data_IF_154928453536
#
_entry.id   IF_154928453536
#
_cell.length_a   1.000
_cell.length_b   1.000
_cell.length_c   1.000
_cell.angle_alpha   90.00
_cell.angle_beta   90.00
_cell.angle_gamma   90.00
#
_symmetry.space_group_name_H-M   'P 1'
#
loop_
_entity.id
_entity.type
_entity.pdbx_description
1 polymer ?
#
# COMPACT_ATOMS: atom_id res chain seq x y z
N UNK A 1 -15.91 0.72 -73.07
CA UNK A 1 -14.45 -0.32 -73.22
C UNK A 1 -13.61 0.67 -72.04
N UNK A 2 -12.78 1.85 -72.83
CA UNK A 2 -12.15 2.80 -72.68
C UNK A 2 -12.50 3.65 -72.16
N UNK A 3 -14.03 4.48 -71.60
CA UNK A 3 -14.42 4.99 -70.34
C UNK A 3 -14.86 4.19 -69.09
N UNK A 4 -14.58 3.02 -69.08
CA UNK A 4 -14.66 1.97 -67.99
C UNK A 4 -13.24 1.88 -67.13
N UNK A 5 -12.07 1.94 -68.52
CA UNK A 5 -10.87 1.55 -68.12
C UNK A 5 -10.26 2.91 -67.71
N UNK A 6 -11.28 3.82 -68.09
CA UNK A 6 -10.68 5.44 -67.30
C UNK A 6 -11.31 5.71 -65.63
N UNK A 7 -12.63 5.29 -66.00
CA UNK A 7 -12.87 5.38 -64.49
C UNK A 7 -12.43 4.36 -63.21
N UNK A 8 -11.73 2.92 -63.60
CA UNK A 8 -11.09 2.36 -62.82
C UNK A 8 -9.62 2.94 -62.16
N UNK A 9 -8.94 3.71 -63.45
CA UNK A 9 -7.92 4.53 -63.31
C UNK A 9 -8.61 5.60 -62.34
N UNK A 10 -9.53 6.47 -62.42
CA UNK A 10 -9.29 7.73 -61.29
C UNK A 10 -10.21 6.88 -59.96
N UNK A 11 -11.43 6.06 -60.16
CA UNK A 11 -11.16 5.48 -58.58
C UNK A 11 -9.66 4.52 -57.96
N UNK A 12 -8.88 4.33 -58.86
CA UNK A 12 -7.82 3.58 -58.00
C UNK A 12 -7.14 4.67 -57.14
N UNK A 13 -7.45 5.92 -56.68
CA UNK A 13 -6.70 6.80 -55.93
C UNK A 13 -7.74 7.51 -54.86
N UNK A 14 -9.24 6.27 -55.04
CA UNK A 14 -9.67 6.50 -54.10
C UNK A 14 -9.86 5.67 -53.15
N UNK A 15 -10.20 6.38 -51.77
CA UNK A 15 -10.42 5.49 -50.46
C UNK A 15 -11.71 4.37 -50.43
N UNK A 16 -11.62 3.60 -50.64
CA UNK A 16 -12.59 2.75 -50.66
C UNK A 16 -12.96 2.37 -49.06
N UNK A 17 -13.34 3.18 -48.41
CA UNK A 17 -13.73 2.92 -46.94
C UNK A 17 -15.13 2.36 -46.90
N UNK A 18 -15.72 1.15 -46.82
CA UNK A 18 -16.61 0.54 -46.48
C UNK A 18 -17.20 0.39 -44.82
N UNK A 19 -16.29 0.63 -43.81
CA UNK A 19 -16.80 0.46 -42.47
C UNK A 19 -17.18 1.76 -41.82
N UNK A 20 -17.93 2.18 -41.41
CA UNK A 20 -18.15 3.57 -40.57
C UNK A 20 -18.73 3.20 -38.88
N UNK A 21 -17.58 3.89 -38.48
CA UNK A 21 -17.79 3.43 -36.63
C UNK A 21 -17.88 4.69 -36.15
N UNK A 22 -18.33 5.15 -35.01
CA UNK A 22 -17.77 5.78 -33.95
C UNK A 22 -17.22 5.35 -32.88
N UNK A 23 -15.78 6.39 -32.48
CA UNK A 23 -14.70 5.90 -31.82
C UNK A 23 -14.89 6.88 -30.38
N UNK A 24 -14.72 6.32 -29.12
CA UNK A 24 -14.41 7.22 -28.28
C UNK A 24 -13.20 7.24 -27.98
N UNK A 25 -12.72 8.68 -27.94
CA UNK A 25 -11.27 9.15 -26.55
C UNK A 25 -11.80 9.45 -25.48
N UNK A 26 -11.68 8.54 -24.88
CA UNK A 26 -11.55 9.34 -22.96
C UNK A 26 -10.64 10.17 -22.33
N UNK A 27 -10.47 10.84 -22.04
CA UNK A 27 -9.11 11.54 -20.87
C UNK A 27 -8.43 10.13 -20.05
N UNK A 28 -9.74 9.41 -19.13
CA UNK A 28 -9.14 8.66 -18.62
C UNK A 28 -10.77 7.43 -18.79
N UNK A 29 -10.34 6.04 -17.83
CA UNK A 29 -11.15 5.17 -17.87
C UNK A 29 -11.85 5.31 -16.38
N UNK A 30 -11.54 6.23 -15.35
CA UNK A 30 -11.13 6.02 -14.40
C UNK A 30 -11.91 7.71 -13.72
N UNK A 31 -12.68 8.22 -13.00
CA UNK A 31 -13.02 9.16 -12.54
C UNK A 31 -14.01 8.89 -11.05
N UNK A 32 -13.04 10.06 -9.97
CA UNK A 32 -13.56 10.19 -9.11
C UNK A 32 -14.59 10.87 -8.76
N UNK A 33 -16.20 10.65 -8.11
CA UNK A 33 -17.46 11.59 -7.86
C UNK A 33 -16.75 12.94 -8.09
N UNK A 34 -17.35 13.88 -8.82
CA UNK A 34 -16.98 15.29 -8.57
C UNK A 34 -16.17 15.60 -9.58
N UNK A 35 -15.46 14.66 -10.41
CA UNK A 35 -14.67 14.82 -11.28
C UNK A 35 -15.26 15.18 -12.96
N UNK A 36 -14.46 15.95 -13.55
CA UNK A 36 -15.16 16.14 -15.19
C UNK A 36 -14.45 14.76 -15.56
N UNK A 37 -15.21 14.23 -16.37
CA UNK A 37 -14.86 12.90 -17.18
C UNK A 37 -15.51 13.43 -18.75
N UNK A 38 -13.92 13.87 -19.69
CA UNK A 38 -13.83 14.63 -20.58
C UNK A 38 -13.72 13.16 -21.66
N UNK A 39 -14.56 12.88 -22.71
CA UNK A 39 -14.43 12.00 -23.99
C UNK A 39 -14.57 12.98 -25.13
N UNK A 40 -13.66 12.35 -26.31
CA UNK A 40 -13.45 12.87 -27.81
C UNK A 40 -14.72 11.86 -28.31
N UNK A 41 -15.24 12.30 -29.12
CA UNK A 41 -16.30 11.67 -30.32
C UNK A 41 -16.13 11.86 -31.48
N UNK A 42 -15.42 10.82 -32.17
CA UNK A 42 -15.49 10.88 -33.96
C UNK A 42 -16.32 9.99 -34.66
N UNK A 43 -16.31 10.13 -35.89
CA UNK A 43 -16.74 8.94 -36.60
C UNK A 43 -15.25 8.22 -37.54
N UNK A 44 -15.21 7.21 -36.92
CA UNK A 44 -13.85 6.27 -38.02
C UNK A 44 -13.87 6.27 -39.05
N UNK A 45 -13.55 6.15 -40.34
CA UNK A 45 -14.16 5.26 -41.67
C UNK A 45 -12.59 4.83 -41.82
N UNK A 46 -13.08 3.23 -42.24
CA UNK A 46 -12.18 2.26 -42.76
C UNK A 46 -12.56 0.88 -43.47
N UNK A 47 -11.09 0.65 -44.50
CA UNK A 47 -11.68 -0.95 -44.99
C UNK A 47 -11.34 -1.91 -44.36
N UNK A 48 -12.11 -3.03 -44.41
CA UNK A 48 -12.47 -4.18 -43.76
C UNK A 48 -11.74 -5.38 -44.51
N UNK A 49 -11.82 -4.92 -46.07
CA UNK A 49 -10.67 -5.84 -46.92
C UNK A 49 -9.68 -5.29 -47.09
N UNK A 50 -9.35 -3.77 -47.24
CA UNK A 50 -7.78 -4.11 -47.27
C UNK A 50 -6.97 -3.69 -45.66
N UNK A 51 -6.13 -5.14 -45.60
CA UNK A 51 -5.93 -4.87 -44.33
C UNK A 51 -4.61 -4.37 -44.04
N UNK A 52 -4.66 -3.25 -42.76
CA UNK A 52 -3.44 -2.59 -43.26
C UNK A 52 -2.14 -3.22 -42.28
N UNK A 53 -1.09 -3.26 -42.73
CA UNK A 53 0.36 -3.21 -41.66
C UNK A 53 0.51 -2.85 -40.67
N UNK A 54 0.47 -3.36 -39.19
CA UNK A 54 0.35 -3.00 -37.92
C UNK A 54 1.66 -3.45 -37.32
N UNK A 55 2.68 -2.20 -37.14
CA UNK A 55 4.44 -2.46 -36.70
C UNK A 55 4.31 -1.77 -35.04
N UNK A 56 4.53 -2.56 -34.21
CA UNK A 56 5.02 -2.18 -32.86
C UNK A 56 6.45 -1.41 -32.75
N UNK A 57 6.45 -1.07 -32.46
CA UNK A 57 7.97 0.01 -32.10
C UNK A 57 9.15 -1.19 -31.40
N UNK A 58 8.44 -2.14 -30.86
CA UNK A 58 9.16 -3.46 -30.33
C UNK A 58 9.41 -4.27 -31.70
N UNK A 59 9.18 -3.87 -32.95
CA UNK A 59 9.12 -4.47 -34.35
C UNK A 59 7.91 -5.75 -34.56
N UNK A 60 7.27 -6.12 -33.31
CA UNK A 60 5.78 -7.40 -33.38
C UNK A 60 5.39 -6.22 -34.20
N UNK A 61 4.54 -7.19 -35.29
CA UNK A 61 3.51 -7.28 -36.46
C UNK A 61 2.19 -7.69 -35.32
N UNK A 62 0.98 -6.54 -35.56
CA UNK A 62 0.04 -7.01 -34.94
C UNK A 62 -0.94 -7.99 -35.49
N UNK A 63 -1.47 -8.94 -34.80
CA UNK A 63 -3.04 -9.48 -35.51
C UNK A 63 -3.90 -8.24 -35.97
N UNK A 64 -4.64 -8.37 -37.49
CA UNK A 64 -5.56 -7.75 -38.24
C UNK A 64 -7.15 -8.15 -38.18
N UNK A 65 -7.75 -7.98 -37.56
CA UNK A 65 -9.04 -8.21 -37.47
C UNK A 65 -9.75 -7.54 -38.12
N UNK A 66 -10.77 -7.91 -39.02
CA UNK A 66 -11.64 -7.22 -39.70
C UNK A 66 -11.18 -5.36 -39.85
N UNK A 67 -9.93 -4.87 -40.58
CA UNK A 67 -8.96 -3.69 -40.38
C UNK A 67 -8.79 -3.55 -38.67
N UNK A 68 -8.92 -4.21 -38.10
CA UNK A 68 -8.35 -3.26 -36.68
C UNK A 68 -7.03 -3.96 -36.14
N UNK A 69 -5.57 -3.49 -35.77
CA UNK A 69 -5.01 -4.06 -34.95
C UNK A 69 -5.00 -4.21 -33.29
N UNK A 70 -4.99 -5.67 -33.32
CA UNK A 70 -5.38 -6.41 -31.76
C UNK A 70 -4.10 -6.33 -31.19
N UNK A 71 -4.31 -5.40 -29.72
CA UNK A 71 -3.00 -5.73 -29.20
C UNK A 71 -3.31 -6.46 -27.98
N UNK A 72 -2.13 -7.45 -27.74
CA UNK A 72 -2.97 -8.23 -26.63
C UNK A 72 -1.47 -8.50 -25.54
N UNK A 73 -1.41 -8.07 -24.47
CA UNK A 73 -0.19 -8.33 -23.66
C UNK A 73 -0.67 -8.64 -22.11
N UNK A 74 0.21 -9.52 -21.60
CA UNK A 74 0.34 -9.63 -19.91
C UNK A 74 1.61 -8.77 -19.69
N UNK A 75 1.02 -8.32 -18.74
CA UNK A 75 2.70 -7.65 -17.98
C UNK A 75 2.26 -7.88 -16.18
N UNK A 76 3.79 -8.07 -16.16
CA UNK A 76 4.05 -8.89 -14.49
C UNK A 76 4.64 -7.91 -13.98
N UNK A 77 4.91 -6.49 -14.20
CA UNK A 77 5.33 -5.33 -13.39
C UNK A 77 4.59 -4.46 -13.46
N UNK A 78 4.08 -3.66 -12.68
CA UNK A 78 4.03 -2.88 -12.03
C UNK A 78 4.17 -1.33 -12.26
N UNK A 79 3.48 -0.65 -13.18
CA UNK A 79 3.59 0.94 -13.23
C UNK A 79 2.72 1.51 -14.83
N UNK A 80 3.32 2.40 -15.09
CA UNK A 80 2.79 2.51 -16.80
C UNK A 80 3.86 2.08 -17.56
N UNK A 81 3.18 1.63 -18.60
CA UNK A 81 3.65 1.10 -19.81
C UNK A 81 3.06 1.83 -21.18
N UNK A 82 4.05 2.46 -21.89
CA UNK A 82 4.16 3.13 -22.74
C UNK A 82 4.50 2.19 -24.02
N UNK A 83 3.53 2.23 -24.98
CA UNK A 83 3.73 1.39 -26.05
C UNK A 83 3.38 1.89 -27.47
N UNK A 84 4.13 1.91 -28.66
CA UNK A 84 3.40 2.93 -29.59
C UNK A 84 4.19 1.68 -30.85
N UNK A 85 3.76 2.39 -32.19
CA UNK A 85 4.17 2.13 -33.39
C UNK A 85 3.56 2.42 -35.00
N UNK A 86 3.96 2.21 -35.95
CA UNK A 86 3.18 2.52 -37.20
C UNK A 86 1.81 1.75 -37.78
N UNK A 87 1.02 2.52 -38.33
CA UNK A 87 0.19 2.04 -38.85
C UNK A 87 0.23 1.93 -40.81
N UNK A 88 0.87 0.96 -40.94
CA UNK A 88 0.97 0.76 -42.65
C UNK A 88 -0.39 0.40 -43.46
N UNK A 89 -0.87 1.35 -44.39
CA UNK A 89 -1.93 0.93 -45.60
C UNK A 89 -1.16 1.10 -46.75
N UNK A 90 -1.43 0.16 -47.93
CA UNK A 90 -0.45 0.17 -49.20
C UNK A 90 -2.01 0.34 -49.58
N UNK A 91 -1.95 1.51 -50.71
CA UNK A 91 -2.93 1.64 -51.64
C UNK A 91 -2.23 2.05 -52.95
N UNK A 92 -2.53 1.32 -53.94
CA UNK A 92 -2.21 1.47 -55.42
C UNK A 92 -0.89 1.35 -55.44
N UNK A 93 0.08 0.75 -54.60
CA UNK A 93 1.72 1.29 -54.44
C UNK A 93 2.13 2.25 -54.03
N UNK A 94 1.10 3.13 -53.56
CA UNK A 94 1.69 4.36 -52.42
C UNK A 94 1.39 3.80 -50.87
N UNK A 95 2.31 3.52 -50.38
CA UNK A 95 2.44 3.50 -48.57
C UNK A 95 1.99 4.33 -47.98
N UNK A 96 0.91 4.59 -47.23
CA UNK A 96 0.50 5.65 -46.13
C UNK A 96 0.76 4.85 -44.65
N UNK A 97 1.51 5.82 -44.31
CA UNK A 97 2.09 5.43 -43.05
C UNK A 97 1.69 6.64 -41.52
N UNK A 98 1.06 5.96 -40.71
CA UNK A 98 0.92 7.31 -39.21
C UNK A 98 1.46 6.26 -37.68
N UNK A 99 2.20 7.07 -37.20
CA UNK A 99 2.54 6.77 -35.97
C UNK A 99 1.35 6.72 -35.02
N UNK A 100 1.78 6.04 -34.08
CA UNK A 100 0.62 6.51 -32.72
C UNK A 100 1.41 6.22 -31.55
N UNK A 101 0.99 6.43 -30.80
CA UNK A 101 1.36 6.43 -28.92
C UNK A 101 0.04 6.26 -28.26
N UNK A 102 0.49 5.19 -26.96
CA UNK A 102 -0.78 4.53 -25.86
C UNK A 102 0.39 4.36 -24.79
N UNK A 103 -0.35 5.02 -23.66
CA UNK A 103 -0.07 4.12 -22.41
C UNK A 103 -1.10 3.47 -21.60
N UNK A 104 -0.99 2.71 -20.97
CA UNK A 104 -1.73 1.58 -20.18
C UNK A 104 -1.29 1.35 -18.43
N UNK A 105 -1.85 1.33 -17.26
CA UNK A 105 -1.02 1.39 -16.03
C UNK A 105 -1.98 -0.03 -15.79
N UNK A 106 -0.28 -0.70 -15.16
CA UNK A 106 -0.64 -1.91 -14.62
C UNK A 106 -0.51 -1.53 -12.80
N UNK A 107 -1.61 -2.32 -12.82
CA UNK A 107 -1.56 -1.95 -10.98
C UNK A 107 -1.38 -3.27 -10.01
N UNK A 108 -1.37 -3.28 -9.03
CA UNK A 108 -1.44 -4.90 -8.51
C UNK A 108 -2.75 -4.87 -7.68
N UNK A 109 -3.46 -5.86 -7.97
CA UNK A 109 -4.74 -6.57 -7.01
C UNK A 109 -4.65 -6.21 -5.51
N UNK A 110 -5.26 -5.06 -5.30
CA UNK A 110 -5.04 -4.59 -3.65
C UNK A 110 -6.97 -4.47 -3.32
N UNK A 111 -6.96 -5.19 -2.30
CA UNK A 111 -8.21 -5.50 -1.62
C UNK A 111 -7.87 -4.96 -0.17
N UNK A 112 -8.55 -4.08 0.47
CA UNK A 112 -8.49 -3.58 1.84
C UNK A 112 -9.09 -4.58 2.82
N UNK A 113 -9.32 -4.89 3.30
CA UNK A 113 -9.43 -5.97 4.29
C UNK A 113 -9.16 -5.23 5.67
N UNK A 114 -10.43 -4.53 6.85
CA UNK A 114 -9.58 -3.86 7.99
C UNK A 114 -10.64 -4.79 9.19
N UNK A 115 -9.84 -4.94 10.23
CA UNK A 115 -10.54 -5.05 11.16
C UNK A 115 -11.32 -3.97 11.96
N UNK A 116 -12.33 -3.46 11.92
CA UNK A 116 -13.04 -1.76 12.80
C UNK A 116 -12.82 -2.06 14.35
N UNK A 117 -12.83 -2.90 14.93
CA UNK A 117 -12.30 -2.87 16.08
C UNK A 117 -11.12 -2.98 16.49
N UNK A 118 -9.97 -3.13 15.44
CA UNK A 118 -8.72 -3.14 15.61
C UNK A 118 -7.95 -1.67 15.43
N UNK A 119 -8.36 -0.66 15.47
CA UNK A 119 -7.75 0.71 15.01
C UNK A 119 -7.34 1.43 16.06
N UNK A 120 -6.28 0.83 16.33
CA UNK A 120 -5.59 1.00 17.98
C UNK A 120 -3.94 1.62 17.52
N UNK A 121 -3.41 2.15 17.75
CA UNK A 121 -1.93 2.43 17.88
C UNK A 121 -1.67 2.56 19.52
N UNK A 122 -0.60 1.62 19.82
CA UNK A 122 0.33 1.83 20.92
C UNK A 122 1.17 3.04 20.86
N UNK A 123 1.56 3.46 21.83
CA UNK A 123 2.21 4.74 22.51
C UNK A 123 3.75 4.03 22.32
N UNK A 124 4.82 4.88 22.06
CA UNK A 124 6.00 4.44 22.24
C UNK A 124 6.77 3.76 21.38
N UNK A 125 6.39 2.98 20.99
CA UNK A 125 6.15 2.32 19.29
C UNK A 125 5.79 2.44 18.20
N UNK A 126 6.90 2.02 16.99
CA UNK A 126 6.52 2.03 15.50
C UNK A 126 4.89 1.23 15.26
N UNK A 127 4.01 2.05 15.04
CA UNK A 127 3.23 0.73 14.37
C UNK A 127 3.00 1.09 13.23
N UNK A 128 2.99 -0.24 12.80
CA UNK A 128 3.26 -0.58 11.44
C UNK A 128 1.55 -0.51 10.90
N UNK A 129 1.17 0.27 9.58
CA UNK A 129 -0.08 0.66 8.78
C UNK A 129 0.37 0.18 7.57
N UNK A 130 -0.90 -0.22 6.21
CA UNK A 130 -0.56 0.36 5.19
C UNK A 130 -1.91 0.92 4.30
N UNK A 131 -1.36 2.02 3.79
CA UNK A 131 -2.38 2.97 3.26
C UNK A 131 -2.33 2.67 2.09
N UNK A 132 -3.60 2.31 1.42
CA UNK A 132 -4.04 2.58 0.18
C UNK A 132 -5.01 3.69 -0.42
N UNK A 133 -5.08 4.22 -1.90
CA UNK A 133 -6.63 4.95 -1.82
C UNK A 133 -6.85 4.79 -3.66
N UNK A 134 -7.96 4.40 -3.34
CA UNK A 134 -8.66 3.91 -4.77
C UNK A 134 -8.33 4.71 -6.15
N UNK A 135 -8.07 4.03 -6.96
CA UNK A 135 -7.24 4.73 -8.27
C UNK A 135 -6.51 5.78 -7.95
N UNK A 136 -5.24 5.37 -7.41
CA UNK A 136 -4.03 6.11 -6.91
C UNK A 136 -3.02 5.37 -6.82
N UNK A 137 -1.84 5.67 -7.74
CA UNK A 137 -0.85 4.84 -7.12
C UNK A 137 0.04 4.77 -6.11
N UNK A 138 0.27 3.75 -5.36
CA UNK A 138 0.88 4.44 -3.84
C UNK A 138 1.87 4.74 -3.76
N UNK A 139 2.28 5.43 -4.75
CA UNK A 139 3.89 6.28 -4.59
C UNK A 139 2.89 7.81 -4.57
N UNK A 140 1.61 7.93 -5.16
CA UNK A 140 1.23 9.15 -4.96
C UNK A 140 0.38 9.37 -4.25
N UNK A 141 0.28 8.84 -3.09
CA UNK A 141 -0.81 8.44 -1.99
C UNK A 141 0.20 9.29 -0.96
N UNK A 142 -0.34 10.39 -0.37
CA UNK A 142 0.38 11.26 0.47
C UNK A 142 -0.57 11.35 1.83
N UNK A 143 -0.23 10.33 3.01
CA UNK A 143 -0.49 10.46 4.01
C UNK A 143 -0.76 10.85 5.15
N UNK A 144 -1.39 11.52 6.14
CA UNK A 144 -0.99 12.12 7.23
C UNK A 144 -1.61 12.36 8.63
N UNK A 145 -0.95 12.45 9.63
CA UNK A 145 -1.06 11.94 10.55
C UNK A 145 -1.47 13.43 11.72
N UNK A 146 -2.96 13.14 12.49
CA UNK A 146 -3.21 14.72 13.35
C UNK A 146 -2.48 14.58 14.70
N UNK A 147 -1.81 13.49 15.13
CA UNK A 147 -0.78 13.60 16.39
C UNK A 147 0.39 12.22 16.51
N UNK A 148 1.46 13.04 16.48
CA UNK A 148 2.10 12.22 16.63
C UNK A 148 3.61 12.35 15.18
N UNK A 149 3.71 11.16 14.81
CA UNK A 149 4.94 11.34 13.44
C UNK A 149 4.22 10.00 12.49
N UNK A 150 4.18 10.15 11.33
CA UNK A 150 4.29 9.33 10.37
C UNK A 150 5.04 8.94 9.26
N UNK A 151 5.99 7.83 9.23
CA UNK A 151 7.41 7.96 8.35
C UNK A 151 6.72 7.01 7.39
N UNK A 152 6.58 7.25 5.88
CA UNK A 152 6.88 6.05 4.81
C UNK A 152 7.93 5.77 5.02
N UNK A 153 7.87 4.21 4.83
CA UNK A 153 8.74 2.62 4.79
C UNK A 153 9.20 2.59 3.21
N UNK A 154 8.12 2.59 2.41
CA UNK A 154 8.15 2.12 1.09
C UNK A 154 6.58 2.93 0.25
N UNK A 155 6.47 2.55 -0.72
CA UNK A 155 4.75 2.90 -1.32
C UNK A 155 4.10 1.85 -0.57
N UNK A 156 2.68 2.53 -0.24
CA UNK A 156 1.17 1.95 0.52
C UNK A 156 2.08 1.21 1.95
N UNK A 157 3.43 1.53 2.45
CA UNK A 157 3.77 1.02 3.81
C UNK A 157 4.12 2.17 4.70
N UNK A 158 3.60 2.75 5.85
CA UNK A 158 3.74 3.43 6.47
C UNK A 158 4.64 2.62 7.77
N UNK A 159 5.06 3.43 8.86
CA UNK A 159 5.20 3.68 10.19
C UNK A 159 4.42 5.13 11.11
N UNK A 160 3.52 4.64 12.19
CA UNK A 160 2.91 5.37 13.03
C UNK A 160 3.62 5.34 14.43
N UNK A 161 4.62 6.98 14.80
CA UNK A 161 4.30 6.85 16.38
C UNK A 161 3.27 7.60 16.67
N UNK A 162 2.44 7.74 17.58
CA UNK A 162 1.32 8.53 17.40
C UNK A 162 2.37 9.38 19.15
N UNK A 163 1.64 10.37 19.08
CA UNK A 163 1.86 11.75 20.35
C UNK A 163 1.48 10.87 21.70
N UNK A 164 2.27 11.53 22.49
CA UNK A 164 3.14 11.52 23.63
C UNK A 164 1.30 11.85 24.45
N UNK A 165 0.33 13.18 23.59
CA UNK A 165 -0.73 13.50 24.28
C UNK A 165 -2.16 13.29 23.62
N UNK A 166 -3.16 12.67 23.95
CA UNK A 166 -4.22 12.66 23.25
C UNK A 166 -4.70 10.79 22.93
N UNK A 167 -5.91 10.61 23.22
CA UNK A 167 -6.56 9.32 22.97
C UNK A 167 -6.73 8.72 21.60
N UNK A 168 -6.96 10.42 20.71
CA UNK A 168 -7.17 9.82 19.39
C UNK A 168 -6.08 9.61 18.66
N UNK A 169 -5.82 9.12 17.28
CA UNK A 169 -4.94 9.97 16.08
C UNK A 169 -6.03 9.84 14.64
N UNK A 170 -5.83 10.72 13.86
CA UNK A 170 -6.54 10.53 12.48
C UNK A 170 -5.79 10.35 11.57
N UNK A 171 -5.52 9.45 10.99
CA UNK A 171 -4.71 9.70 9.44
C UNK A 171 -5.84 10.35 8.77
N UNK A 172 -5.33 11.08 7.78
CA UNK A 172 -5.89 11.42 6.75
C UNK A 172 -4.92 11.05 5.14
N UNK A 173 -5.41 10.49 4.22
CA UNK A 173 -4.83 10.27 2.88
C UNK A 173 -5.17 10.99 1.74
N UNK A 174 -4.17 11.63 1.51
CA UNK A 174 -4.15 12.77 0.45
C UNK A 174 -3.79 11.58 -0.71
N UNK A 175 -3.99 12.61 -2.37
CA UNK A 175 -3.37 12.15 -3.06
C UNK A 175 -3.87 13.37 -4.03
N UNK A 176 -2.57 13.60 -4.99
CA UNK A 176 -2.54 14.65 -6.43
C UNK A 176 -3.65 14.20 -7.49
N UNK A 177 -4.62 14.56 -7.64
CA UNK A 177 -5.61 14.71 -9.04
C UNK A 177 -5.81 15.91 -9.33
N UNK A 178 -5.02 15.68 -10.88
CA UNK A 178 -5.43 16.41 -12.04
C UNK A 178 -4.71 17.85 -11.65
N UNK A 179 -3.27 17.62 -10.99
CA UNK A 179 -2.25 18.90 -10.09
C UNK A 179 -3.09 19.64 -8.71
N UNK A 180 -3.81 18.57 -8.17
CA UNK A 180 -5.09 19.76 -6.90
C UNK A 180 -4.62 18.48 -6.12
N UNK A 181 -4.26 18.58 -4.60
CA UNK A 181 -4.29 17.91 -3.52
C UNK A 181 -5.63 17.85 -3.18
N UNK A 182 -6.06 16.63 -2.93
CA UNK A 182 -7.68 16.23 -2.73
C UNK A 182 -7.42 15.42 -1.24
N UNK A 183 -8.07 15.46 -0.52
CA UNK A 183 -8.63 14.39 0.39
C UNK A 183 -9.40 13.10 -0.02
N UNK A 184 -8.37 12.17 0.31
CA UNK A 184 -9.15 10.69 -0.33
C UNK A 184 -10.12 9.87 0.51
N UNK A 185 -9.68 10.22 1.87
CA UNK A 185 -10.84 9.20 2.98
C UNK A 185 -9.38 9.59 4.17
N UNK A 186 -10.16 9.93 5.40
CA UNK A 186 -9.96 9.28 6.82
C UNK A 186 -10.29 8.50 7.40
N UNK A 187 -9.50 7.99 9.01
CA UNK A 187 -9.66 7.28 9.75
C UNK A 187 -9.38 7.48 11.14
N UNK A 188 -10.09 7.33 12.02
CA UNK A 188 -9.74 7.71 13.90
C UNK A 188 -9.11 6.14 14.14
N UNK A 189 -8.11 6.74 14.38
CA UNK A 189 -7.39 5.50 15.76
C UNK A 189 -7.63 5.57 17.07
N UNK A 190 -7.53 4.94 18.06
CA UNK A 190 -7.66 4.82 19.63
C UNK A 190 -6.17 4.93 19.81
N UNK A 191 -5.51 5.78 20.77
CA UNK A 191 -4.36 5.72 21.10
C UNK A 191 -4.24 5.26 22.41
N UNK A 192 -3.22 3.71 22.72
CA UNK A 192 -3.45 3.16 24.13
C UNK A 192 -2.06 3.28 24.52
N UNK A 193 -1.66 3.62 25.62
CA UNK A 193 -0.50 3.03 26.33
C UNK A 193 0.32 1.50 26.32
N UNK A 194 0.83 1.03 26.14
CA UNK A 194 1.61 -0.15 26.43
C UNK A 194 0.99 -0.76 27.57
N UNK A 195 0.49 -2.34 27.45
CA UNK A 195 -0.10 -2.99 28.19
C UNK A 195 1.30 -3.01 29.19
N UNK A 196 0.83 -2.75 31.05
CA UNK A 196 1.26 -3.15 31.78
C UNK A 196 1.95 -4.89 32.19
N UNK A 197 3.17 -4.26 32.09
CA UNK A 197 3.91 -6.32 32.12
C UNK A 197 3.74 -6.70 33.72
N UNK A 198 3.65 -7.67 33.26
CA UNK A 198 3.63 -8.54 34.81
C UNK A 198 5.19 -9.10 35.24
N UNK A 199 5.11 -8.61 36.57
CA UNK A 199 6.57 -9.42 37.23
C UNK A 199 7.26 -10.93 36.42
N UNK A 200 7.88 -11.26 36.22
CA UNK A 200 8.23 -12.62 36.28
C UNK A 200 9.62 -12.96 36.49
N UNK A 201 9.39 -14.16 37.97
CA UNK A 201 10.44 -14.52 38.85
C UNK A 201 11.01 -15.88 38.76
N UNK A 202 12.07 -16.59 38.11
CA UNK A 202 12.34 -17.63 37.48
C UNK A 202 11.38 -18.53 37.15
N UNK A 203 10.82 -17.70 35.62
CA UNK A 203 9.43 -18.20 35.22
C UNK A 203 8.25 -18.35 35.51
N UNK A 204 8.19 -18.18 37.06
CA UNK A 204 6.54 -17.64 37.65
C UNK A 204 6.15 -16.32 37.10
N UNK A 205 4.94 -16.16 36.83
CA UNK A 205 4.44 -14.92 36.40
C UNK A 205 3.17 -14.20 37.51
N UNK A 206 2.99 -13.19 37.79
CA UNK A 206 2.40 -12.69 38.11
C UNK A 206 2.17 -12.50 39.99
N UNK A 207 0.86 -12.37 40.75
CA UNK A 207 1.06 -12.03 42.00
C UNK A 207 1.27 -13.08 42.80
N UNK A 208 1.45 -14.34 42.59
CA UNK A 208 1.36 -15.58 43.40
C UNK A 208 2.13 -16.75 42.63
N UNK A 209 3.11 -17.40 43.34
CA UNK A 209 3.59 -18.83 42.84
C UNK A 209 4.58 -19.09 44.19
N UNK A 210 4.77 -20.52 44.23
CA UNK A 210 5.77 -21.45 45.11
C UNK A 210 6.69 -21.78 44.44
N UNK A 211 7.89 -21.21 45.06
CA UNK A 211 9.56 -21.43 44.59
C UNK A 211 9.86 -21.97 46.20
N UNK A 212 11.24 -23.30 45.65
CA UNK A 212 11.51 -23.59 47.11
C UNK A 212 12.64 -22.66 47.58
N UNK A 213 13.10 -23.14 49.22
CA UNK A 213 13.76 -22.05 49.52
C UNK A 213 15.65 -22.38 48.76
N UNK A 214 15.59 -23.60 48.32
CA UNK A 214 16.73 -23.00 47.35
C UNK A 214 16.57 -22.72 46.15
N UNK A 215 15.24 -22.23 45.37
CA UNK A 215 15.84 -21.68 44.01
C UNK A 215 15.61 -20.52 44.51
N UNK A 216 15.17 -19.96 45.57
CA UNK A 216 14.99 -18.32 46.38
C UNK A 216 16.15 -17.84 46.59
N UNK A 217 17.39 -19.39 47.01
CA UNK A 217 18.49 -18.93 47.48
C UNK A 217 19.52 -18.25 45.88
N UNK A 218 19.21 -18.51 44.35
CA UNK A 218 19.24 -18.74 43.25
C UNK A 218 19.22 -17.62 42.39
N UNK A 219 17.75 -17.34 42.76
CA UNK A 219 17.44 -15.90 42.32
C UNK A 219 18.26 -14.64 41.95
N UNK A 220 18.73 -14.32 40.54
CA UNK A 220 19.67 -13.57 39.63
C UNK A 220 18.81 -12.48 39.47
N UNK A 221 17.65 -12.57 38.57
CA UNK A 221 16.76 -11.01 38.03
C UNK A 221 15.22 -11.62 38.11
N UNK A 222 14.89 -10.32 38.19
CA UNK A 222 13.30 -10.31 38.01
C UNK A 222 12.79 -9.39 36.71
N UNK A 223 12.31 -10.55 35.62
CA UNK A 223 11.95 -9.94 34.51
C UNK A 223 10.49 -9.42 33.99
N UNK A 224 10.67 -8.37 33.18
CA UNK A 224 8.80 -7.93 33.31
C UNK A 224 8.30 -8.61 31.84
N UNK A 225 7.56 -8.91 31.22
CA UNK A 225 6.90 -9.13 30.49
C UNK A 225 5.75 -8.80 30.04
N UNK A 226 4.77 -7.93 29.12
CA UNK A 226 3.19 -8.35 28.39
C UNK A 226 2.62 -9.57 28.48
N UNK A 227 1.75 -10.04 29.19
CA UNK A 227 0.70 -11.16 28.77
C UNK A 227 0.41 -11.16 27.51
N UNK A 228 -0.27 -11.77 26.55
CA UNK A 228 -0.90 -12.08 25.02
C UNK A 228 -0.21 -10.50 24.32
N UNK A 229 0.51 -10.13 24.40
CA UNK A 229 0.74 -8.57 23.43
C UNK A 229 0.93 -8.83 22.51
N UNK A 230 0.57 -8.20 21.19
CA UNK A 230 0.64 -8.70 20.23
C UNK A 230 1.97 -8.21 19.42
N UNK A 231 2.71 -7.05 20.00
CA UNK A 231 4.11 -6.46 19.73
C UNK A 231 4.93 -6.96 20.08
N UNK A 232 6.43 -7.43 20.06
CA UNK A 232 7.24 -7.57 20.25
C UNK A 232 7.97 -6.14 20.74
N UNK A 233 7.77 -6.29 22.38
CA UNK A 233 8.45 -4.92 23.06
C UNK A 233 8.96 -6.03 24.49
N UNK A 234 10.34 -5.24 24.79
CA UNK A 234 11.06 -5.21 25.55
C UNK A 234 11.24 -4.43 26.54
N UNK A 235 10.81 -5.10 28.29
CA UNK A 235 10.19 -4.11 29.28
C UNK A 235 11.57 -4.44 30.72
N UNK A 236 11.97 -3.60 30.33
CA UNK A 236 13.38 -3.22 31.54
C UNK A 236 12.68 -3.09 32.92
N UNK A 237 13.13 -3.70 33.93
CA UNK A 237 13.11 -3.45 35.67
C UNK A 237 13.95 -2.71 35.82
N UNK A 238 13.59 -1.38 36.14
CA UNK A 238 14.36 -0.27 36.77
C UNK A 238 14.81 -0.48 37.93
N UNK A 239 13.60 -0.92 38.87
CA UNK A 239 13.83 -1.12 40.40
C UNK A 239 12.39 -2.22 41.28
N UNK A 240 13.03 -3.23 42.21
CA UNK A 240 11.73 -3.17 42.40
C UNK A 240 12.05 -3.61 43.82
N UNK A 241 11.19 -3.96 45.41
CA UNK A 241 11.42 -4.24 46.51
C UNK A 241 10.98 -5.81 46.88
N UNK A 242 11.41 -6.07 47.97
CA UNK A 242 11.41 -7.54 48.16
C UNK A 242 11.46 -7.33 49.83
N UNK A 243 9.89 -7.56 50.26
CA UNK A 243 9.13 -7.58 51.44
C UNK A 243 9.07 -9.00 52.05
N UNK A 244 9.65 -9.20 53.50
CA UNK A 244 9.10 -10.45 54.33
C UNK A 244 8.58 -10.06 55.44
N UNK A 245 7.71 -11.19 55.54
CA UNK A 245 6.62 -10.85 57.05
C UNK A 245 7.56 -12.25 58.37
N UNK A 246 8.54 -11.03 59.04
CA UNK A 246 8.51 -12.13 60.61
C UNK A 246 7.37 -12.03 61.40
N UNK A 247 7.24 -13.37 61.15
CA UNK A 247 6.10 -13.53 62.19
C UNK A 247 6.36 -13.48 63.72
N UNK A 248 7.45 -13.78 64.42
CA UNK A 248 8.30 -13.47 65.79
C UNK A 248 7.75 -12.14 65.90
N UNK A 249 8.09 -10.98 65.61
CA UNK A 249 7.46 -9.30 65.79
C UNK A 249 6.47 -8.86 65.14
N UNK A 250 5.83 -9.11 64.16
CA UNK A 250 5.02 -9.21 63.24
C UNK A 250 5.16 -7.71 62.98
N UNK A 251 6.47 -7.65 62.14
CA UNK A 251 7.26 -6.56 61.54
C UNK A 251 7.38 -7.00 59.94
N UNK A 252 7.46 -6.03 58.90
CA UNK A 252 7.90 -6.29 57.87
C UNK A 252 9.38 -5.78 57.43
N UNK A 253 10.16 -6.64 56.75
CA UNK A 253 11.72 -6.19 56.38
C UNK A 253 11.59 -6.08 55.02
N UNK A 254 11.73 -4.88 54.39
CA UNK A 254 11.98 -4.71 53.10
C UNK A 254 13.02 -3.40 52.34
N UNK A 255 13.10 -4.28 51.87
CA UNK A 255 14.61 -4.54 50.87
C UNK A 255 14.59 -3.90 49.86
N UNK A 256 15.23 -2.78 48.58
CA UNK A 256 14.99 -2.19 47.91
C UNK A 256 16.09 -2.49 46.57
N UNK A 257 15.50 -3.17 45.74
CA UNK A 257 16.87 -3.43 44.49
C UNK A 257 16.50 -2.21 43.65
N UNK A 258 18.17 -1.25 43.15
CA UNK A 258 17.95 -0.37 42.30
C UNK A 258 18.07 -0.79 41.25
N UNK A 259 18.07 -2.17 40.71
CA UNK A 259 17.96 -2.73 39.28
C UNK A 259 17.19 -4.17 39.46
N UNK A 260 17.28 -4.50 38.09
CA UNK A 260 16.89 -6.00 38.00
C UNK A 260 17.18 -6.89 38.27
N UNK A 261 18.44 -7.24 39.28
CA UNK A 261 18.90 -8.18 39.80
C UNK A 261 18.89 -7.91 41.46
N UNK A 262 18.66 -9.35 42.21
CA UNK A 262 18.92 -9.38 43.55
C UNK A 262 19.69 -8.88 43.95
N UNK A 263 19.90 -7.79 44.84
CA UNK A 263 20.37 -7.15 46.19
C UNK A 263 21.31 -8.82 46.82
N UNK A 264 22.90 -8.89 47.05
CA UNK A 264 23.02 -9.80 47.82
C UNK A 264 22.75 -9.84 49.20
N UNK A 265 22.05 -10.77 50.22
CA UNK A 265 22.12 -10.44 51.28
C UNK A 265 23.42 -9.90 51.81
N UNK A 266 23.20 -9.10 52.08
CA UNK A 266 24.23 -8.40 53.80
C UNK A 266 24.70 -9.29 54.16
N UNK A 267 25.49 -10.39 54.40
CA UNK A 267 25.38 -11.30 55.24
C UNK A 267 26.23 -10.31 56.27
N UNK A 268 25.22 -9.47 57.20
CA UNK A 268 25.63 -9.27 58.60
C UNK A 268 26.24 -10.15 59.67
N UNK A 269 27.55 -9.75 59.58
CA UNK A 269 28.25 -10.61 60.70
C UNK A 269 27.41 -11.11 61.89
#
# INVERSE_FOLDING_TARGET
EMLSYLLDQIDAGDFNMNVLEAVVIPNSNYVFKGQEYRAQVFLAAYDSTNTPKVLLSSGQELTVEAGKGIYTTKSNSIGIKKWGGTIQLDDGGKTISKSFEASFEVAEANATISATGMNVFYRGIPNPVAISAGGVAERDVDARISSGNLSRKSPGVYEVLPGVQGDNATISVFANVDGSRRLMGNMDFRVLPLPTPDAIVEGIRGSEGALTVGRLSRLQKVDAKAKDFVFEVDYEVVSFEVASNCWLNCFWLCEMAPCSCFTSPDMAS
#
